data_IF_523777142545
#
_entry.id   IF_523777142545
#
_cell.length_a   1.000
_cell.length_b   1.000
_cell.length_c   1.000
_cell.angle_alpha   90.00
_cell.angle_beta   90.00
_cell.angle_gamma   90.00
#
_symmetry.space_group_name_H-M   'P 1'
#
loop_
_entity.id
_entity.type
_entity.pdbx_description
1 polymer ?
#
# COMPACT_ATOMS: atom_id res chain seq x y z
N UNK A 1 13.50 -3.25 -5.76
CA UNK A 1 13.08 -2.96 -4.89
C UNK A 1 12.84 -1.17 -5.57
N UNK A 2 11.52 -1.35 -6.69
CA UNK A 2 11.57 -0.29 -6.64
C UNK A 2 9.75 0.59 -6.22
N UNK A 3 9.60 -0.33 -5.35
CA UNK A 3 8.22 0.40 -4.79
C UNK A 3 7.68 1.72 -4.39
N UNK A 4 8.86 2.02 -3.25
CA UNK A 4 9.12 3.53 -3.02
C UNK A 4 8.93 5.00 -4.11
N UNK A 5 9.11 4.38 -5.19
CA UNK A 5 9.41 5.50 -6.02
C UNK A 5 8.08 5.36 -7.05
N UNK A 6 6.71 4.70 -6.19
CA UNK A 6 4.95 4.75 -6.55
C UNK A 6 4.32 6.10 -6.18
N UNK A 7 3.06 5.66 -6.47
CA UNK A 7 2.16 7.20 -6.37
C UNK A 7 1.73 7.57 -4.86
N UNK A 8 3.06 7.03 -3.76
CA UNK A 8 2.89 7.31 -2.11
C UNK A 8 2.91 8.65 -2.28
N UNK A 9 1.98 9.23 -1.56
CA UNK A 9 2.38 10.98 -1.00
C UNK A 9 3.58 11.81 -0.54
N UNK A 10 4.04 10.46 0.26
CA UNK A 10 5.77 10.80 0.69
C UNK A 10 6.74 11.05 -0.54
N UNK A 11 6.50 10.32 -1.49
CA UNK A 11 7.31 10.57 -2.62
C UNK A 11 6.52 11.81 -3.31
N UNK A 12 5.13 11.36 -3.32
CA UNK A 12 4.74 12.80 -4.80
C UNK A 12 5.13 13.80 -4.06
N UNK A 13 4.83 14.53 -2.96
CA UNK A 13 5.49 15.38 -1.96
C UNK A 13 6.44 15.91 -1.98
N UNK A 14 7.29 14.99 -1.98
CA UNK A 14 8.91 15.52 -1.89
C UNK A 14 9.40 16.28 -3.68
N UNK A 15 8.44 15.75 -4.23
CA UNK A 15 8.66 16.64 -5.50
C UNK A 15 7.38 17.47 -6.06
N UNK A 16 6.86 17.97 -5.12
CA UNK A 16 5.97 18.88 -4.60
C UNK A 16 4.65 18.63 -6.03
N UNK A 17 4.04 17.42 -6.05
CA UNK A 17 2.99 17.34 -6.62
C UNK A 17 2.07 16.55 -6.16
N UNK A 18 2.24 16.71 -4.88
CA UNK A 18 1.12 16.95 -3.57
C UNK A 18 1.33 17.69 -2.65
N UNK A 19 0.89 18.12 -2.20
CA UNK A 19 0.85 19.14 -0.91
C UNK A 19 0.73 18.68 0.79
N UNK A 20 0.33 17.36 0.49
CA UNK A 20 0.77 16.80 2.11
C UNK A 20 1.03 15.32 1.62
N UNK A 21 2.48 14.54 2.47
CA UNK A 21 2.59 13.09 2.44
C UNK A 21 1.93 13.00 3.22
N UNK A 22 0.54 13.18 3.87
CA UNK A 22 0.00 12.27 4.34
C UNK A 22 -1.32 11.32 3.95
N UNK A 23 -1.26 10.69 4.76
CA UNK A 23 -2.71 9.39 4.09
C UNK A 23 -3.91 10.26 4.39
N UNK A 24 -4.66 10.11 2.95
CA UNK A 24 -6.23 10.17 3.47
C UNK A 24 -6.63 9.89 4.01
N UNK A 25 -6.51 8.82 4.43
CA UNK A 25 -7.52 7.30 5.04
C UNK A 25 -6.75 7.54 6.90
N UNK A 26 -5.79 8.55 7.14
CA UNK A 26 -5.12 8.66 8.24
C UNK A 26 -4.50 9.80 8.51
N UNK A 27 -5.14 10.71 9.03
CA UNK A 27 -4.52 11.99 9.47
C UNK A 27 -3.31 12.09 10.15
N UNK A 28 -2.19 12.94 9.67
CA UNK A 28 -1.14 12.81 10.33
C UNK A 28 -0.09 11.75 10.18
N UNK A 29 -0.47 10.64 9.45
CA UNK A 29 0.19 9.48 9.11
C UNK A 29 0.60 9.79 7.89
N UNK A 30 2.10 9.40 7.15
CA UNK A 30 3.01 9.65 5.97
C UNK A 30 2.10 8.46 4.95
N UNK A 31 2.12 8.83 3.88
CA UNK A 31 1.52 7.74 2.79
C UNK A 31 3.17 7.22 2.22
N UNK A 32 3.93 6.22 2.79
CA UNK A 32 4.39 5.75 2.35
C UNK A 32 4.01 4.06 2.42
N UNK A 33 4.94 3.51 1.65
CA UNK A 33 5.27 1.99 1.33
C UNK A 33 4.44 0.97 3.07
N UNK A 34 5.33 1.56 3.84
CA UNK A 34 4.93 0.51 4.72
C UNK A 34 3.66 0.57 5.38
N UNK A 35 3.59 2.05 5.92
CA UNK A 35 1.86 2.31 6.17
C UNK A 35 0.99 1.89 5.11
N UNK A 36 0.96 2.22 3.19
CA UNK A 36 0.14 1.21 2.31
C UNK A 36 0.15 0.43 2.89
N UNK A 37 0.90 -0.96 2.74
CA UNK A 37 1.21 -2.55 2.73
C UNK A 37 0.45 -2.81 4.67
N UNK A 38 1.26 -2.22 5.37
CA UNK A 38 0.87 -2.54 7.24
C UNK A 38 -0.27 -1.85 7.66
N UNK A 39 -0.56 -1.22 7.43
CA UNK A 39 -1.18 -0.17 8.68
C UNK A 39 -2.36 0.56 8.02
N UNK A 40 -2.69 0.50 6.71
CA UNK A 40 -3.35 1.64 6.28
C UNK A 40 -4.69 1.03 5.95
N UNK A 41 -5.72 1.55 7.22
CA UNK A 41 -7.14 1.23 7.10
C UNK A 41 -7.79 1.18 5.51
N UNK A 42 -7.52 1.43 4.93
CA UNK A 42 -8.08 1.77 3.41
C UNK A 42 -7.75 0.56 2.52
N UNK A 43 -6.54 -0.74 3.01
CA UNK A 43 -6.74 -1.73 2.26
C UNK A 43 -6.77 -2.56 3.79
N UNK A 44 -7.57 -2.76 4.53
CA UNK A 44 -7.64 -3.55 5.74
C UNK A 44 -8.63 -4.86 5.15
N UNK A 45 -8.99 -4.75 4.33
CA UNK A 45 -9.93 -6.09 3.47
C UNK A 45 -8.82 -6.76 2.32
N UNK A 46 -7.87 -6.37 1.69
CA UNK A 46 -6.66 -6.73 1.05
C UNK A 46 -5.71 -7.68 2.31
N UNK A 47 -5.38 -6.74 3.39
CA UNK A 47 -4.41 -7.18 4.26
C UNK A 47 -5.03 -8.11 4.85
N UNK A 48 -6.04 -8.48 4.92
CA UNK A 48 -7.10 -9.63 5.73
C UNK A 48 -7.09 -10.82 4.72
N UNK A 49 -7.32 -10.59 3.80
CA UNK A 49 -7.37 -11.82 3.06
C UNK A 49 -6.48 -12.40 3.03
N UNK A 50 -4.94 -12.01 2.30
CA UNK A 50 -3.88 -12.05 2.79
C UNK A 50 -3.56 -12.70 4.41
N UNK A 51 -3.68 -12.18 5.46
CA UNK A 51 -3.74 -13.08 6.93
C UNK A 51 -4.37 -14.33 7.04
N UNK A 52 -5.57 -14.41 5.99
CA UNK A 52 -6.09 -15.29 6.25
C UNK A 52 -5.44 -16.41 5.98
N UNK A 53 -4.56 -16.27 4.85
CA UNK A 53 -3.81 -17.69 4.44
C UNK A 53 -2.42 -17.87 5.58
N UNK A 54 -1.73 -16.31 5.97
CA UNK A 54 -0.64 -16.58 6.86
C UNK A 54 -1.84 -17.78 8.18
N UNK A 55 -2.96 -17.29 8.53
CA UNK A 55 -3.68 -18.03 9.93
C UNK A 55 -2.85 -16.50 10.91
N UNK A 56 -2.56 -15.77 10.49
CA UNK A 56 -2.22 -14.38 11.40
C UNK A 56 -2.03 -13.34 10.67
N UNK A 57 -1.90 -12.19 12.00
CA UNK A 57 -1.60 -10.89 11.07
C UNK A 57 -0.39 -9.99 10.11
N UNK A 58 -0.54 -9.60 8.61
CA UNK A 58 0.50 -9.31 7.96
C UNK A 58 1.50 -8.46 8.70
N UNK A 59 2.33 -9.35 9.78
CA UNK A 59 3.81 -8.33 9.38
C UNK A 59 4.90 -8.64 8.51
N UNK A 60 5.54 -7.04 8.49
CA UNK A 60 7.27 -7.35 7.51
C UNK A 60 7.95 -9.03 7.68
N UNK A 61 8.04 -9.27 8.50
CA UNK A 61 8.64 -10.24 8.36
C UNK A 61 8.16 -11.59 8.20
N UNK A 62 6.63 -11.58 8.76
CA UNK A 62 5.52 -12.97 8.23
C UNK A 62 5.40 -13.01 6.80
N UNK A 63 5.32 -11.55 5.99
CA UNK A 63 5.35 -11.20 4.30
C UNK A 63 6.41 -12.21 3.73
N UNK A 64 7.50 -11.74 4.46
CA UNK A 64 8.63 -12.43 4.02
C UNK A 64 9.12 -13.62 3.77
N UNK A 65 8.45 -14.39 5.19
CA UNK A 65 8.30 -15.54 5.20
C UNK A 65 7.59 -16.20 4.20
N UNK A 66 6.40 -15.70 4.58
CA UNK A 66 5.33 -16.27 3.10
C UNK A 66 5.73 -16.33 1.77
N UNK A 67 6.27 -15.10 0.89
CA UNK A 67 7.36 -15.14 -0.04
C UNK A 67 7.97 -16.14 -0.29
N UNK A 68 8.84 -16.94 0.80
CA UNK A 68 9.49 -17.96 0.48
C UNK A 68 9.24 -19.41 0.23
N UNK A 69 8.17 -19.14 1.37
CA UNK A 69 7.62 -20.97 1.23
C UNK A 69 7.48 -21.55 -0.02
N UNK A 70 5.88 -21.06 -1.09
CA UNK A 70 5.39 -21.50 -1.94
C UNK A 70 5.60 -20.54 -3.11
N UNK A 71 5.12 -21.26 -4.22
CA UNK A 71 5.23 -20.26 -5.73
C UNK A 71 3.54 -19.57 -5.33
N UNK A 72 2.53 -20.39 -4.86
CA UNK A 72 1.00 -20.08 -4.95
C UNK A 72 1.06 -18.75 -3.57
N UNK A 73 1.93 -19.01 -2.65
CA UNK A 73 2.44 -17.81 -1.28
C UNK A 73 2.69 -16.85 -2.17
N UNK A 74 3.82 -17.38 -2.95
CA UNK A 74 4.07 -15.75 -3.75
C UNK A 74 3.41 -15.06 -4.80
N UNK A 75 2.60 -15.69 -5.31
CA UNK A 75 1.51 -15.29 -5.77
C UNK A 75 0.51 -14.59 -5.61
N UNK A 76 0.38 -15.08 -4.42
CA UNK A 76 -0.70 -14.76 -3.08
C UNK A 76 -0.30 -13.19 -2.98
N UNK A 77 1.08 -13.28 -2.33
CA UNK A 77 1.68 -11.66 -1.77
C UNK A 77 1.84 -10.87 -3.32
N UNK A 78 1.88 -11.53 -4.65
CA UNK A 78 2.01 -10.17 -5.56
C UNK A 78 0.60 -10.14 -5.94
N UNK A 79 0.04 -10.98 -5.86
CA UNK A 79 -1.58 -10.40 -6.08
C UNK A 79 -2.36 -8.73 -5.14
N UNK A 80 -2.07 -8.86 -4.03
CA UNK A 80 -2.24 -8.63 -2.94
C UNK A 80 -1.46 -7.08 -2.83
N UNK A 81 -0.15 -7.28 -3.09
CA UNK A 81 0.88 -6.25 -3.55
C UNK A 81 0.34 -5.40 -4.79
N UNK A 82 0.09 -5.93 -5.86
CA UNK A 82 -0.82 -5.35 -6.77
C UNK A 82 -1.88 -4.69 -6.99
N UNK A 83 -3.09 -5.13 -5.57
CA UNK A 83 -4.30 -4.79 -5.81
C UNK A 83 -4.16 -3.06 -4.59
N UNK A 84 -2.96 -3.42 -4.13
CA UNK A 84 -2.52 -2.08 -3.43
C UNK A 84 -2.43 -1.09 -4.05
N UNK A 85 -1.61 -1.03 -5.27
CA UNK A 85 -0.77 -0.01 -5.95
C UNK A 85 -1.66 -0.23 -7.29
N UNK A 86 -2.59 -0.92 -7.40
CA UNK A 86 -3.50 -0.45 -8.51
C UNK A 86 -4.27 0.76 -7.62
N UNK A 87 -4.77 0.62 -6.61
CA UNK A 87 -5.61 1.55 -5.77
C UNK A 87 -5.15 2.69 -5.45
N UNK A 88 -4.11 2.81 -5.07
CA UNK A 88 -3.01 4.15 -4.64
C UNK A 88 -3.32 4.91 -5.88
N UNK A 89 -2.76 3.60 -7.39
CA UNK A 89 -2.80 4.94 -8.52
C UNK A 89 -4.04 5.40 -8.60
N UNK A 90 -5.13 4.73 -9.00
CA UNK A 90 -6.37 5.55 -9.24
C UNK A 90 -6.85 6.51 -8.09
N UNK A 91 -6.66 6.36 -7.34
CA UNK A 91 -6.78 7.52 -5.92
C UNK A 91 -5.98 8.75 -6.33
N UNK A 92 -4.72 8.95 -6.67
CA UNK A 92 -3.83 9.39 -7.27
C UNK A 92 -4.74 10.17 -8.71
N UNK A 93 -4.87 9.26 -9.44
CA UNK A 93 -5.59 10.10 -10.59
C UNK A 93 -6.65 10.71 -10.31
N UNK A 94 -7.61 9.95 -9.08
CA UNK A 94 -9.06 10.75 -8.61
C UNK A 94 -8.53 12.41 -8.19
N UNK A 95 -7.42 12.37 -7.52
CA UNK A 95 -7.35 13.46 -7.08
C UNK A 95 -6.72 14.25 -7.97
N UNK A 96 -5.95 13.91 -8.78
CA UNK A 96 -5.45 15.12 -10.26
C UNK A 96 -6.67 15.52 -10.99
N UNK A 97 -7.72 14.66 -11.43
CA UNK A 97 -8.85 15.22 -12.13
C UNK A 97 -9.94 15.55 -11.31
N UNK A 98 -9.69 15.79 -10.11
CA UNK A 98 -10.59 16.35 -9.01
C UNK A 98 -10.02 17.20 -7.52
N UNK A 99 -9.18 18.50 -8.68
CA UNK A 99 -8.24 18.68 -7.02
C UNK A 99 -9.46 19.22 -5.93
N UNK A 100 -9.12 18.99 -4.60
CA UNK A 100 -10.14 20.09 -3.88
C UNK A 100 -9.68 21.54 -4.24
N UNK A 101 -10.91 22.40 -3.44
CA UNK A 101 -11.07 23.79 -4.09
C UNK A 101 -10.35 24.98 -3.59
#
# INVERSE_FOLDING_TARGET
>A
FTWNHGCFRTHLHRFKYEETPDCPAACGVPEDLEHAIFHCSHYDEERRELGTKLGTSLEPEALIQLMMQTKEDWDSVNLYAKIVMTKLRQEERKRKENPPC
#
